data_IF_505521084967
#
_entry.id   IF_505521084967
#
_cell.length_a   1.000
_cell.length_b   1.000
_cell.length_c   1.000
_cell.angle_alpha   90.00
_cell.angle_beta   90.00
_cell.angle_gamma   90.00
#
_symmetry.space_group_name_H-M   'P 1'
#
loop_
_entity.id
_entity.type
_entity.pdbx_description
1 polymer ?
#
# COMPACT_ATOMS: atom_id res chain seq x y z
N UNK A 1 68.61 9.29 -30.07
CA UNK A 1 68.15 10.78 -29.86
C UNK A 1 66.51 10.56 -30.29
N UNK A 2 66.00 10.72 -28.84
CA UNK A 2 65.14 11.89 -28.69
C UNK A 2 64.12 12.45 -29.03
N UNK A 3 62.61 11.70 -28.60
CA UNK A 3 61.95 12.35 -27.17
C UNK A 3 61.29 13.24 -28.46
N UNK A 4 59.88 13.25 -27.94
CA UNK A 4 59.04 14.84 -28.03
C UNK A 4 58.02 14.71 -29.25
N UNK A 5 56.82 15.01 -28.78
CA UNK A 5 55.89 15.22 -27.64
C UNK A 5 54.74 16.07 -28.01
N UNK A 6 53.54 15.18 -26.81
CA UNK A 6 52.02 15.51 -26.81
C UNK A 6 50.86 16.05 -27.82
N UNK A 7 50.10 15.67 -27.44
CA UNK A 7 49.08 15.53 -26.58
C UNK A 7 47.70 14.50 -26.68
N UNK A 8 47.85 13.95 -25.70
CA UNK A 8 46.62 13.24 -25.10
C UNK A 8 45.96 14.01 -23.88
N UNK A 9 45.07 14.42 -24.42
CA UNK A 9 43.92 15.51 -23.15
C UNK A 9 43.61 14.34 -22.12
N UNK A 10 44.28 13.97 -20.78
CA UNK A 10 43.97 13.29 -20.00
C UNK A 10 42.63 14.17 -19.32
N UNK A 11 41.17 13.93 -19.54
CA UNK A 11 40.44 14.69 -19.10
C UNK A 11 39.86 13.94 -17.08
N UNK A 12 40.58 14.99 -16.52
CA UNK A 12 40.47 14.46 -15.13
C UNK A 12 39.15 14.30 -14.81
N UNK A 13 38.74 13.59 -13.74
CA UNK A 13 37.38 13.06 -13.32
C UNK A 13 36.92 14.04 -12.81
N UNK A 14 36.32 14.90 -12.72
CA UNK A 14 35.12 16.19 -12.24
C UNK A 14 34.71 15.37 -10.97
N UNK A 15 35.47 15.80 -9.81
CA UNK A 15 35.05 15.87 -8.35
C UNK A 15 33.71 16.04 -7.95
N UNK A 16 32.91 15.46 -8.35
CA UNK A 16 31.59 15.86 -7.34
C UNK A 16 31.46 15.93 -5.93
N UNK A 17 32.15 16.34 -5.22
CA UNK A 17 31.90 16.40 -3.69
C UNK A 17 30.46 17.59 -3.42
N UNK A 18 29.54 17.40 -3.87
CA UNK A 18 28.61 18.03 -3.53
C UNK A 18 27.95 17.19 -2.66
N UNK A 19 27.31 17.89 -1.55
CA UNK A 19 26.65 17.01 0.08
C UNK A 19 25.40 15.90 -1.18
N UNK A 20 24.51 16.58 -2.03
CA UNK A 20 23.64 16.26 -2.90
C UNK A 20 24.23 15.02 -3.27
N UNK A 21 25.32 14.76 -3.79
CA UNK A 21 26.21 13.48 -4.21
C UNK A 21 26.45 12.46 -2.97
N UNK A 22 27.03 12.94 -1.95
CA UNK A 22 27.36 12.40 -1.01
C UNK A 22 26.07 11.49 -0.44
N UNK A 23 24.96 11.79 -0.45
CA UNK A 23 23.69 11.49 -0.11
C UNK A 23 23.06 10.59 -0.86
N UNK A 24 22.84 11.19 -2.54
CA UNK A 24 22.91 10.09 -3.53
C UNK A 24 23.92 8.83 -3.51
N UNK A 25 25.29 8.75 -3.21
CA UNK A 25 25.65 7.47 -3.32
C UNK A 25 25.66 7.09 -1.58
N UNK A 26 25.07 6.92 -0.73
CA UNK A 26 24.63 7.12 0.85
C UNK A 26 24.43 5.68 0.97
N UNK A 27 24.27 4.79 0.04
CA UNK A 27 23.81 3.76 -0.04
C UNK A 27 22.76 3.17 -0.55
N UNK A 28 21.88 4.26 -0.28
CA UNK A 28 20.31 3.77 -0.35
C UNK A 28 19.73 3.27 -1.44
N UNK A 29 20.23 4.07 -2.53
CA UNK A 29 20.28 4.43 -4.07
C UNK A 29 20.85 3.63 -4.98
N UNK A 30 21.95 2.43 -4.46
CA UNK A 30 22.70 1.90 -5.29
C UNK A 30 21.93 0.10 -5.22
N UNK A 31 21.82 -0.51 -6.10
CA UNK A 31 21.21 -1.50 -6.54
C UNK A 31 21.91 -2.51 -5.48
N UNK A 32 23.35 -2.94 -5.01
CA UNK A 32 23.47 -3.64 -4.37
C UNK A 32 22.76 -3.84 -2.90
N UNK A 33 22.69 -2.50 -2.79
CA UNK A 33 22.51 -1.97 -1.41
C UNK A 33 20.26 -2.25 -1.33
N UNK A 34 20.12 -2.33 -2.49
CA UNK A 34 18.78 -2.49 -2.44
C UNK A 34 19.01 -3.95 -1.68
N UNK A 35 17.99 -3.82 -0.65
CA UNK A 35 17.60 -5.31 0.18
C UNK A 35 15.85 -5.24 -1.00
N UNK A 36 16.53 -6.11 -1.88
CA UNK A 36 15.43 -7.35 -2.42
C UNK A 36 15.04 -8.32 -1.18
N UNK A 37 13.97 -7.65 -0.49
CA UNK A 37 13.11 -8.27 0.04
C UNK A 37 12.89 -9.08 -0.55
N UNK A 38 13.05 -10.53 -0.24
CA UNK A 38 12.75 -11.85 -0.46
C UNK A 38 11.04 -11.45 0.35
N UNK A 39 10.67 -10.67 0.18
CA UNK A 39 9.24 -10.60 0.62
C UNK A 39 8.58 -11.61 0.27
N UNK A 40 8.39 -12.77 1.18
CA UNK A 40 7.66 -13.86 1.06
C UNK A 40 6.25 -13.64 -0.17
N UNK A 41 5.88 -14.14 -0.99
CA UNK A 41 4.59 -13.74 -1.73
C UNK A 41 3.12 -13.12 -0.44
N UNK A 42 3.33 -11.86 -0.65
CA UNK A 42 2.69 -11.69 0.46
C UNK A 42 1.05 -12.21 0.20
N UNK A 43 0.27 -13.14 0.68
CA UNK A 43 -0.78 -14.06 0.71
C UNK A 43 -1.93 -12.45 0.70
N UNK A 44 -2.54 -12.56 -0.38
CA UNK A 44 -3.47 -11.41 -0.66
C UNK A 44 -4.76 -12.17 0.31
N UNK A 45 -5.97 -11.38 0.84
CA UNK A 45 -7.03 -11.85 1.15
C UNK A 45 -7.69 -12.00 0.05
N UNK A 46 -8.56 -13.29 0.62
CA UNK A 46 -9.37 -14.39 -1.07
C UNK A 46 -10.70 -13.24 -0.84
N UNK A 47 -11.53 -13.44 -2.35
CA UNK A 47 -12.51 -12.45 -2.37
C UNK A 47 -13.83 -12.81 -1.52
N UNK A 48 -13.96 -13.62 -0.74
CA UNK A 48 -14.71 -14.01 -0.12
C UNK A 48 -14.50 -13.16 1.79
N UNK A 49 -13.00 -13.08 1.90
CA UNK A 49 -12.99 -12.31 3.07
C UNK A 49 -12.93 -10.86 2.72
N UNK A 50 -12.73 -10.58 1.68
CA UNK A 50 -12.72 -9.18 1.30
C UNK A 50 -14.52 -8.92 1.17
N UNK A 51 -15.60 -9.44 0.80
CA UNK A 51 -16.59 -9.97 0.32
C UNK A 51 -17.70 -9.34 2.01
N UNK A 52 -17.25 -10.07 2.88
CA UNK A 52 -17.38 -9.90 4.52
C UNK A 52 -17.42 -9.08 4.86
N UNK A 53 -15.62 -8.06 5.13
CA UNK A 53 -15.22 -7.06 5.06
C UNK A 53 -15.81 -5.76 5.06
N UNK A 54 -16.82 -6.16 3.45
CA UNK A 54 -17.56 -5.27 3.12
C UNK A 54 -19.03 -4.67 3.57
N UNK A 55 -19.75 -6.27 3.78
CA UNK A 55 -20.77 -6.28 4.35
C UNK A 55 -20.88 -5.69 5.75
N UNK A 56 -19.93 -6.06 6.48
CA UNK A 56 -19.54 -5.38 8.39
C UNK A 56 -19.30 -3.79 7.88
N UNK A 57 -18.46 -3.37 7.50
CA UNK A 57 -18.25 -2.03 6.76
C UNK A 57 -19.86 -1.24 6.65
N UNK A 58 -20.30 -2.05 5.88
CA UNK A 58 -21.48 -1.36 5.36
C UNK A 58 -22.39 -1.33 6.36
N UNK A 59 -22.79 -2.47 6.88
CA UNK A 59 -23.67 -2.40 8.38
C UNK A 59 -23.29 -1.05 9.71
N UNK A 60 -21.96 -1.72 9.65
CA UNK A 60 -21.59 -0.30 10.43
C UNK A 60 -22.00 0.97 9.86
N UNK A 61 -21.99 1.21 8.53
CA UNK A 61 -22.00 2.34 8.05
C UNK A 61 -23.45 3.10 7.87
N UNK A 62 -24.31 2.35 7.99
CA UNK A 62 -25.34 2.38 7.79
C UNK A 62 -26.18 2.49 9.57
N UNK A 63 -25.71 1.82 10.57
CA UNK A 63 -25.96 1.88 11.53
C UNK A 63 -24.75 1.64 12.34
N UNK A 64 -24.36 2.98 13.03
CA UNK A 64 -23.81 2.77 14.02
C UNK A 64 -22.88 2.18 15.41
N UNK A 65 -24.47 1.94 15.36
CA UNK A 65 -24.34 0.71 16.81
C UNK A 65 -24.27 -0.48 16.27
N UNK A 66 -24.36 -0.76 15.08
CA UNK A 66 -23.86 -1.87 15.08
C UNK A 66 -21.97 -2.08 14.26
N UNK A 67 -21.15 -0.84 14.01
CA UNK A 67 -20.08 -0.59 13.69
C UNK A 67 -19.31 -1.54 14.41
N UNK A 68 -18.16 -1.92 13.77
CA UNK A 68 -17.30 -2.95 13.93
C UNK A 68 -15.90 -2.82 14.17
N UNK A 69 -15.30 -2.73 15.20
CA UNK A 69 -13.34 -2.29 14.30
C UNK A 69 -13.09 -3.40 14.75
N UNK A 70 -11.86 -3.44 14.00
CA UNK A 70 -10.76 -4.04 13.13
C UNK A 70 -11.10 -5.78 14.13
N UNK A 71 -10.68 -5.28 15.67
CA UNK A 71 -10.68 -6.76 16.29
C UNK A 71 -12.26 -7.65 16.42
N UNK A 72 -13.45 -6.60 16.36
CA UNK A 72 -14.18 -7.35 16.20
C UNK A 72 -14.84 -8.01 14.92
N UNK A 73 -14.37 -7.38 13.95
CA UNK A 73 -14.09 -8.01 12.65
C UNK A 73 -13.23 -8.87 12.12
N UNK A 74 -12.60 -9.27 13.00
CA UNK A 74 -11.65 -10.28 12.74
C UNK A 74 -12.38 -11.67 13.93
N UNK A 75 -12.84 -11.22 15.24
CA UNK A 75 -13.42 -12.22 15.66
C UNK A 75 -14.71 -12.92 15.26
N UNK A 76 -15.68 -12.14 13.97
CA UNK A 76 -16.57 -12.83 13.26
C UNK A 76 -16.18 -13.70 12.24
N UNK A 77 -14.72 -12.78 11.70
CA UNK A 77 -14.28 -13.96 10.37
C UNK A 77 -13.80 -15.28 10.81
N UNK A 78 -12.95 -15.28 12.55
CA UNK A 78 -12.77 -16.47 13.10
C UNK A 78 -14.21 -17.21 13.26
N UNK A 79 -15.00 -16.86 13.93
CA UNK A 79 -16.63 -17.40 14.24
C UNK A 79 -16.93 -18.12 13.01
N UNK A 80 -16.98 -17.11 11.68
CA UNK A 80 -16.92 -18.21 10.34
C UNK A 80 -16.50 -19.16 9.82
N UNK A 81 -15.03 -18.84 10.15
CA UNK A 81 -14.40 -20.23 10.18
C UNK A 81 -14.27 -21.20 11.03
N UNK A 82 -14.58 -21.32 12.16
CA UNK A 82 -14.91 -22.06 13.19
C UNK A 82 -16.41 -23.03 12.58
N UNK A 83 -17.29 -22.51 11.58
CA UNK A 83 -18.62 -22.74 11.30
C UNK A 83 -18.40 -23.70 10.29
N UNK A 84 -16.87 -23.22 9.06
CA UNK A 84 -16.80 -23.94 8.39
C UNK A 84 -17.32 -23.24 6.62
N UNK A 85 -17.70 -21.52 7.15
CA UNK A 85 -17.80 -20.64 6.17
C UNK A 85 -16.29 -20.53 5.25
N UNK A 86 -15.59 -20.17 5.81
CA UNK A 86 -13.87 -19.95 5.72
C UNK A 86 -12.93 -20.63 6.18
N UNK A 87 -11.64 -20.73 5.50
CA UNK A 87 -11.15 -21.20 5.76
C UNK A 87 -10.09 -20.74 6.78
N UNK A 88 -9.36 -21.09 7.82
CA UNK A 88 -8.56 -20.44 9.25
C UNK A 88 -7.69 -19.97 8.67
N UNK A 89 -6.67 -20.44 7.50
CA UNK A 89 -5.48 -20.19 6.92
C UNK A 89 -6.10 -18.63 6.46
N UNK A 90 -7.48 -18.32 5.61
CA UNK A 90 -7.62 -17.25 4.92
C UNK A 90 -7.81 -16.07 5.75
N UNK A 91 -7.70 -16.32 7.13
CA UNK A 91 -8.53 -15.45 8.12
C UNK A 91 -7.33 -14.54 8.04
N UNK A 92 -7.34 -13.17 7.47
CA UNK A 92 -6.22 -11.89 7.75
C UNK A 92 -6.02 -11.39 9.15
N UNK A 93 -5.19 -10.82 9.52
CA UNK A 93 -4.46 -9.96 10.62
C UNK A 93 -5.36 -9.08 11.17
N UNK A 94 -5.72 -8.69 12.20
CA UNK A 94 -6.12 -7.54 12.50
C UNK A 94 -6.02 -6.32 11.93
N UNK A 95 -4.33 -6.28 11.93
CA UNK A 95 -3.21 -5.02 11.20
C UNK A 95 -3.72 -4.98 9.64
N UNK A 96 -3.28 -6.21 9.61
CA UNK A 96 -4.21 -5.91 7.71
C UNK A 96 -5.76 -5.51 7.39
N UNK A 97 -6.92 -6.28 7.98
CA UNK A 97 -7.76 -5.64 8.68
C UNK A 97 -7.95 -4.21 8.55
N UNK A 98 -7.36 -3.38 9.99
CA UNK A 98 -6.91 -2.23 10.17
C UNK A 98 -6.60 -1.68 8.77
N UNK A 99 -5.38 -1.94 8.23
CA UNK A 99 -4.45 -1.42 6.45
C UNK A 99 -6.14 -1.50 5.95
N UNK A 100 -6.54 -2.23 5.46
CA UNK A 100 -7.84 -2.64 4.66
C UNK A 100 -8.96 -2.07 5.11
N UNK A 101 -9.33 -1.50 6.30
CA UNK A 101 -10.82 -0.56 6.22
C UNK A 101 -9.90 1.09 6.28
N UNK A 102 -8.58 1.40 6.04
CA UNK A 102 -8.24 2.66 6.49
C UNK A 102 -8.59 2.88 4.61
N UNK A 103 -7.60 2.18 3.77
CA UNK A 103 -7.79 2.04 2.27
C UNK A 103 -9.06 2.06 1.47
N UNK A 104 -10.15 1.42 2.05
CA UNK A 104 -11.55 0.87 1.87
C UNK A 104 -12.56 2.63 1.93
N UNK A 105 -12.55 2.65 3.55
CA UNK A 105 -12.45 4.16 3.95
C UNK A 105 -12.52 5.53 2.92
N UNK A 106 -11.51 5.15 2.52
CA UNK A 106 -10.84 6.52 1.77
C UNK A 106 -11.60 6.08 0.53
N UNK A 107 -11.35 5.05 -0.53
CA UNK A 107 -11.93 5.08 -1.54
C UNK A 107 -13.77 5.44 -1.74
N UNK A 108 -13.99 4.62 -0.54
CA UNK A 108 -15.55 4.62 -0.16
C UNK A 108 -16.16 6.12 0.00
N UNK A 109 -15.60 6.95 0.33
CA UNK A 109 -15.53 8.81 0.75
C UNK A 109 -15.35 9.10 -0.19
N UNK A 110 -14.65 9.02 -1.37
CA UNK A 110 -14.15 9.50 -2.93
C UNK A 110 -15.10 8.63 -3.45
N UNK A 111 -15.77 7.74 -3.55
CA UNK A 111 -16.86 7.92 -4.62
C UNK A 111 -18.07 8.65 -4.28
N UNK A 112 -18.39 8.50 -2.81
CA UNK A 112 -19.69 9.69 -2.42
C UNK A 112 -19.86 10.94 -2.54
N UNK A 113 -18.48 11.57 -2.56
CA UNK A 113 -18.09 12.83 -2.95
C UNK A 113 -18.42 12.72 -4.57
N UNK A 114 -17.69 12.02 -5.61
CA UNK A 114 -18.34 11.81 -6.80
C UNK A 114 -19.52 12.38 -7.18
N UNK A 115 -20.07 10.97 -6.43
CA UNK A 115 -21.79 11.18 -6.71
C UNK A 115 -22.81 12.33 -6.21
N UNK A 116 -22.40 12.82 -4.92
CA UNK A 116 -22.67 14.25 -5.04
C UNK A 116 -22.72 15.41 -5.62
N UNK A 117 -21.33 15.19 -6.50
CA UNK A 117 -21.08 16.08 -7.51
C UNK A 117 -21.79 15.66 -8.35
N UNK A 118 -22.23 14.98 -9.33
CA UNK A 118 -22.99 14.17 -9.94
C UNK A 118 -24.51 14.72 -9.92
N UNK A 119 -24.87 14.19 -8.85
CA UNK A 119 -26.47 15.15 -8.35
C UNK A 119 -26.96 16.61 -8.18
N UNK A 120 -25.87 17.18 -7.88
CA UNK A 120 -25.68 18.91 -7.83
C UNK A 120 -25.68 19.31 -9.40
N UNK A 121 -24.58 19.17 -10.21
CA UNK A 121 -25.10 19.32 -11.44
C UNK A 121 -26.41 18.74 -12.34
N UNK A 122 -26.79 17.52 -11.94
CA UNK A 122 -28.38 16.76 -12.79
C UNK A 122 -29.52 17.74 -12.03
N UNK A 123 -29.41 18.39 -11.02
CA UNK A 123 -30.22 18.89 -10.92
C UNK A 123 -30.76 20.80 -10.92
N UNK A 124 -29.66 21.09 -12.00
CA UNK A 124 -29.30 22.27 -12.65
C UNK A 124 -29.83 21.91 -14.00
N UNK A 125 -30.46 21.34 -14.45
CA UNK A 125 -31.35 20.90 -15.89
C UNK A 125 -32.89 20.83 -16.12
#
# INVERSE_FOLDING_TARGET
>A
MTNQDNQVEINEPVQYNSQSYRIFFSGWALKENEKTRMREPVKRMTREVKHLLEIMFHTGTANPRQKMNAQQMHEELLQRAQQGELREEDVPKISTIQNWISGFSRRWKEAMALRSIDENEGSLQ
#
